data_IF_768563347658
#
_entry.id   IF_768563347658
#
_cell.length_a   1.000
_cell.length_b   1.000
_cell.length_c   1.000
_cell.angle_alpha   90.00
_cell.angle_beta   90.00
_cell.angle_gamma   90.00
#
_symmetry.space_group_name_H-M   'P 1'
#
loop_
_entity.id
_entity.type
_entity.pdbx_description
1 polymer ?
#
# COMPACT_ATOMS: atom_id res chain seq x y z
N UNK A 1 -26.20 -6.95 19.49
CA UNK A 1 -24.56 -6.57 19.35
C UNK A 1 -23.73 -7.62 19.82
N UNK A 2 -23.06 -7.93 18.99
CA UNK A 2 -21.90 -9.29 19.34
C UNK A 2 -21.14 -8.89 20.31
N UNK A 3 -20.77 -9.49 21.61
CA UNK A 3 -19.80 -9.22 22.35
C UNK A 3 -18.30 -10.36 22.26
N UNK A 4 -17.59 -10.59 22.90
CA UNK A 4 -16.34 -11.57 22.55
C UNK A 4 -16.84 -12.43 22.65
N UNK A 5 -17.57 -13.22 23.91
CA UNK A 5 -17.95 -14.75 24.47
C UNK A 5 -19.01 -14.85 22.50
N UNK A 6 -19.66 -14.12 22.14
CA UNK A 6 -20.24 -14.31 20.64
C UNK A 6 -19.32 -14.80 19.64
N UNK A 7 -18.06 -13.92 19.91
CA UNK A 7 -17.53 -14.33 18.70
C UNK A 7 -16.47 -15.43 19.20
N UNK A 8 -16.04 -15.93 20.09
CA UNK A 8 -15.94 -17.25 20.90
C UNK A 8 -16.35 -18.30 19.67
N UNK A 9 -17.89 -17.83 20.77
CA UNK A 9 -19.09 -19.05 20.04
C UNK A 9 -18.62 -19.33 18.79
N UNK A 10 -18.69 -18.53 17.85
CA UNK A 10 -18.57 -18.54 16.52
C UNK A 10 -17.56 -19.02 15.57
N UNK A 11 -16.24 -18.43 15.85
CA UNK A 11 -15.21 -18.90 15.48
C UNK A 11 -14.75 -20.47 16.26
N UNK A 12 -14.94 -20.81 17.17
CA UNK A 12 -15.44 -21.97 17.89
C UNK A 12 -16.35 -23.40 16.86
N UNK A 13 -17.28 -22.85 15.98
CA UNK A 13 -17.94 -23.79 15.36
C UNK A 13 -17.17 -24.31 14.11
N UNK A 14 -17.77 -25.56 13.82
CA UNK A 14 -17.09 -26.42 12.65
C UNK A 14 -17.93 -25.92 11.37
N UNK A 15 -19.00 -25.24 11.46
CA UNK A 15 -20.15 -24.92 10.71
C UNK A 15 -19.80 -23.65 9.85
N UNK A 16 -18.59 -22.97 9.98
CA UNK A 16 -17.59 -21.45 9.65
C UNK A 16 -16.91 -22.22 8.99
N UNK A 17 -16.66 -23.10 8.61
CA UNK A 17 -15.01 -23.96 7.55
C UNK A 17 -14.80 -23.51 6.32
N UNK A 18 -15.94 -22.99 6.12
CA UNK A 18 -16.16 -22.78 4.60
C UNK A 18 -16.09 -21.20 4.45
N UNK A 19 -16.56 -20.43 5.21
CA UNK A 19 -16.45 -18.92 5.24
C UNK A 19 -15.36 -18.10 4.27
N UNK A 20 -15.44 -17.51 3.58
CA UNK A 20 -14.28 -16.60 3.30
C UNK A 20 -13.87 -15.26 3.73
N UNK A 21 -14.96 -14.74 3.77
CA UNK A 21 -15.57 -13.38 4.41
C UNK A 21 -16.14 -13.42 5.83
N UNK A 22 -15.35 -12.78 6.79
CA UNK A 22 -16.03 -12.39 8.33
C UNK A 22 -15.87 -11.18 8.13
N UNK A 23 -17.25 -10.33 8.65
CA UNK A 23 -17.47 -8.82 8.84
C UNK A 23 -18.51 -8.70 10.36
N UNK A 24 -17.99 -8.46 11.10
CA UNK A 24 -18.14 -7.77 12.76
C UNK A 24 -17.91 -6.76 13.22
N UNK A 25 -17.98 -5.60 11.92
CA UNK A 25 -17.86 -4.11 12.88
C UNK A 25 -18.51 -3.49 13.53
N UNK A 26 -18.63 -2.46 14.16
CA UNK A 26 -19.12 -1.90 15.23
C UNK A 26 -19.88 -2.78 16.22
N UNK A 27 -18.90 -3.74 17.13
CA UNK A 27 -19.60 -3.98 18.20
C UNK A 27 -19.06 -4.06 19.65
N UNK A 28 -17.87 -3.38 19.99
CA UNK A 28 -17.04 -3.35 20.98
C UNK A 28 -16.43 -4.47 20.96
N UNK A 29 -15.98 -5.19 20.49
CA UNK A 29 -14.80 -6.26 20.54
C UNK A 29 -13.37 -5.96 20.72
N UNK A 30 -12.83 -6.65 21.88
CA UNK A 30 -12.27 -6.58 22.07
C UNK A 30 -10.91 -7.55 21.91
N UNK A 31 -9.34 -7.43 22.66
CA UNK A 31 -8.51 -7.99 21.94
C UNK A 31 -8.58 -9.59 22.37
N UNK A 32 -9.48 -9.79 23.49
CA UNK A 32 -10.52 -11.18 23.35
C UNK A 32 -11.10 -11.95 22.12
N UNK A 33 -11.59 -11.38 21.24
CA UNK A 33 -12.10 -11.51 19.83
C UNK A 33 -11.30 -11.56 18.95
N UNK A 34 -9.70 -10.57 19.22
CA UNK A 34 -8.79 -10.97 18.31
C UNK A 34 -8.28 -12.37 18.64
N UNK A 35 -8.03 -12.53 20.00
CA UNK A 35 -7.03 -14.12 20.30
C UNK A 35 -7.99 -15.00 19.82
N UNK A 36 -9.18 -15.27 20.05
CA UNK A 36 -10.39 -16.11 19.48
C UNK A 36 -10.38 -16.59 17.95
N UNK A 37 -10.41 -15.28 17.38
CA UNK A 37 -10.80 -15.31 15.83
C UNK A 37 -8.64 -16.41 15.64
N UNK A 38 -7.66 -15.79 15.85
CA UNK A 38 -6.62 -16.09 15.54
C UNK A 38 -6.20 -17.82 16.31
N UNK A 39 -6.72 -17.95 16.86
CA UNK A 39 -6.76 -19.57 17.86
C UNK A 39 -7.61 -20.62 16.96
N UNK A 40 -8.66 -19.81 16.64
CA UNK A 40 -9.62 -20.64 15.55
C UNK A 40 -9.26 -21.71 14.36
N UNK A 41 -9.26 -23.16 14.58
CA UNK A 41 -9.08 -24.03 13.50
C UNK A 41 -10.01 -23.82 11.98
N UNK A 42 -10.97 -22.99 12.39
CA UNK A 42 -12.15 -23.05 11.29
C UNK A 42 -11.82 -21.92 10.05
N UNK A 43 -11.14 -21.32 10.41
CA UNK A 43 -10.79 -20.59 9.31
C UNK A 43 -9.68 -20.39 8.53
N UNK A 44 -9.42 -21.32 8.19
CA UNK A 44 -7.94 -21.47 7.38
C UNK A 44 -9.10 -21.06 5.95
N UNK A 45 -9.97 -21.17 5.70
CA UNK A 45 -10.62 -20.45 4.21
C UNK A 45 -10.81 -18.95 4.18
N UNK A 46 -10.43 -18.40 5.76
CA UNK A 46 -10.69 -17.14 5.27
C UNK A 46 -9.88 -15.72 4.90
N UNK A 47 -10.34 -15.03 3.58
CA UNK A 47 -9.62 -13.82 2.98
C UNK A 47 -10.05 -13.03 3.35
N UNK A 48 -11.14 -12.76 4.22
CA UNK A 48 -11.14 -11.13 4.14
C UNK A 48 -11.97 -10.89 5.74
N UNK A 49 -11.21 -10.17 6.36
CA UNK A 49 -11.66 -10.26 8.25
C UNK A 49 -11.97 -8.81 7.65
N UNK A 50 -12.67 -8.02 8.31
CA UNK A 50 -13.51 -6.77 8.82
C UNK A 50 -14.06 -6.42 10.33
N UNK A 51 -13.11 -5.66 10.90
CA UNK A 51 -13.50 -5.57 12.40
C UNK A 51 -13.41 -4.18 13.02
N UNK A 52 -13.29 -2.88 11.54
CA UNK A 52 -13.77 -1.85 12.03
C UNK A 52 -14.46 -1.76 13.09
N UNK A 53 -14.26 -0.40 14.10
CA UNK A 53 -14.63 0.03 14.85
C UNK A 53 -15.50 -0.77 16.18
N UNK A 54 -14.16 -1.43 16.31
CA UNK A 54 -13.90 -2.17 17.65
C UNK A 54 -13.00 -1.64 18.64
N UNK A 55 -12.64 -2.52 19.89
CA UNK A 55 -11.42 -2.12 20.25
C UNK A 55 -10.26 -3.12 20.41
N UNK A 56 -10.18 -3.65 19.08
CA UNK A 56 -9.12 -5.15 19.13
C UNK A 56 -7.61 -4.71 19.92
N UNK A 57 -7.63 -3.43 19.55
CA UNK A 57 -5.88 -2.84 20.27
C UNK A 57 -4.92 -3.73 19.50
N UNK A 58 -3.76 -3.38 20.34
CA UNK A 58 -2.44 -3.95 19.84
C UNK A 58 -2.05 -5.29 20.50
N UNK A 59 -2.70 -5.39 21.64
CA UNK A 59 -2.46 -7.51 21.85
C UNK A 59 -3.72 -8.09 21.07
N UNK A 60 -4.79 -8.16 20.28
CA UNK A 60 -5.79 -8.40 19.60
C UNK A 60 -5.17 -8.53 18.03
N UNK A 61 -4.50 -7.55 17.60
CA UNK A 61 -3.68 -7.45 16.50
C UNK A 61 -2.30 -8.01 16.67
N UNK A 62 -1.51 -8.56 17.45
CA UNK A 62 -0.83 -8.94 17.85
C UNK A 62 -0.93 -10.72 17.41
N UNK A 63 -1.55 -11.29 17.96
CA UNK A 63 -2.59 -12.78 18.24
C UNK A 63 -2.79 -12.42 16.72
N UNK A 64 -3.66 -11.63 15.96
CA UNK A 64 -4.03 -11.88 14.70
C UNK A 64 -2.29 -12.36 14.02
N UNK A 65 -1.50 -11.37 13.88
CA UNK A 65 -0.40 -11.65 13.38
C UNK A 65 0.33 -12.40 13.78
N UNK A 66 0.28 -13.21 14.92
CA UNK A 66 0.96 -14.45 15.03
C UNK A 66 0.36 -16.02 14.42
N UNK A 67 -1.03 -15.48 14.56
CA UNK A 67 -1.45 -16.51 14.20
C UNK A 67 -1.60 -17.68 13.01
N UNK A 68 -0.92 -18.83 13.10
CA UNK A 68 -0.90 -19.86 11.74
C UNK A 68 -2.41 -20.11 11.46
N UNK A 69 -3.48 -19.83 11.92
CA UNK A 69 -4.86 -20.68 11.53
C UNK A 69 -5.31 -19.45 10.44
N UNK A 70 -4.70 -18.52 9.95
CA UNK A 70 -5.37 -17.24 8.89
C UNK A 70 -4.59 -17.45 7.33
N UNK A 71 -3.83 -18.24 6.81
CA UNK A 71 -3.05 -18.80 6.16
C UNK A 71 -3.54 -18.38 4.43
N UNK A 72 -4.94 -18.11 4.54
CA UNK A 72 -5.27 -17.52 3.06
C UNK A 72 -5.83 -15.72 3.39
N UNK A 73 -5.46 -14.97 4.49
CA UNK A 73 -6.00 -13.76 4.36
C UNK A 73 -5.31 -12.93 3.68
N UNK A 74 -6.07 -12.32 2.87
CA UNK A 74 -5.77 -11.20 1.63
C UNK A 74 -6.50 -10.00 1.92
N UNK A 75 -7.20 -9.45 2.81
CA UNK A 75 -7.97 -8.22 2.99
C UNK A 75 -7.89 -7.78 4.52
N UNK A 76 -7.69 -7.15 5.78
CA UNK A 76 -7.61 -7.40 6.87
C UNK A 76 -8.06 -5.45 6.74
N UNK A 77 -9.22 -5.35 7.77
CA UNK A 77 -9.85 -4.44 8.16
C UNK A 77 -10.19 -3.85 9.53
N UNK A 78 -9.26 -2.86 10.03
CA UNK A 78 -8.86 -2.78 11.33
C UNK A 78 -9.03 -1.19 11.60
N UNK A 79 -9.76 -0.40 10.91
CA UNK A 79 -10.10 0.88 11.37
C UNK A 79 -10.76 1.10 12.50
N UNK A 80 -10.34 2.28 13.18
CA UNK A 80 -10.88 2.60 14.32
C UNK A 80 -10.97 1.84 15.62
N UNK A 81 -9.74 1.14 15.58
CA UNK A 81 -9.70 0.11 16.73
C UNK A 81 -8.53 0.15 18.16
N UNK A 82 -8.12 1.03 18.24
CA UNK A 82 -7.01 2.06 19.26
C UNK A 82 -5.99 0.75 18.93
N UNK A 83 -4.96 0.59 17.78
CA UNK A 83 -4.02 -0.20 17.85
C UNK A 83 -2.63 0.69 18.13
N UNK A 84 -2.13 1.81 17.91
CA UNK A 84 -1.24 2.56 18.36
C UNK A 84 0.08 1.93 17.46
N UNK A 85 0.90 2.61 18.01
CA UNK A 85 2.44 2.43 17.29
C UNK A 85 2.63 0.62 17.48
N UNK A 86 2.74 0.28 18.74
CA UNK A 86 2.77 -0.91 19.34
C UNK A 86 2.20 -2.00 18.34
N UNK A 87 1.38 -1.96 17.83
CA UNK A 87 0.21 -2.69 16.55
C UNK A 87 0.80 -2.52 15.81
N UNK A 88 1.07 -1.55 15.40
CA UNK A 88 1.91 -1.06 13.76
C UNK A 88 3.31 -2.33 13.58
N UNK A 89 4.18 -2.74 14.95
CA UNK A 89 5.37 -3.28 14.85
C UNK A 89 4.75 -4.93 14.82
N UNK A 90 3.97 -5.20 15.43
CA UNK A 90 3.30 -6.59 15.25
C UNK A 90 3.02 -7.12 13.63
N UNK A 91 2.72 -6.22 12.67
CA UNK A 91 2.00 -5.93 11.11
C UNK A 91 3.20 -6.44 10.55
N UNK A 92 4.77 -5.52 10.95
CA UNK A 92 5.85 -5.81 10.58
C UNK A 92 6.89 -6.94 11.09
N UNK A 93 6.32 -7.86 11.51
CA UNK A 93 6.50 -9.17 12.00
C UNK A 93 5.88 -10.14 11.74
N UNK A 94 4.47 -10.30 11.15
CA UNK A 94 3.88 -11.04 10.75
C UNK A 94 4.11 -12.14 10.16
N UNK A 95 3.45 -13.28 10.67
CA UNK A 95 3.61 -14.74 10.13
C UNK A 95 2.35 -14.90 8.94
N UNK A 96 1.65 -14.30 9.29
CA UNK A 96 0.02 -14.52 8.91
C UNK A 96 0.10 -13.69 7.66
N UNK A 97 0.42 -12.19 7.87
CA UNK A 97 -0.07 -11.35 7.15
C UNK A 97 0.82 -11.46 5.50
N UNK A 98 1.38 -12.63 5.29
CA UNK A 98 2.66 -12.42 4.04
C UNK A 98 1.26 -12.36 2.76
N UNK A 99 0.34 -12.84 2.63
CA UNK A 99 -0.22 -12.75 1.40
C UNK A 99 -1.48 -11.54 1.19
N UNK A 100 -1.35 -10.80 2.30
CA UNK A 100 -2.42 -9.25 2.37
C UNK A 100 -1.98 -8.53 1.18
N UNK A 101 -2.99 -8.42 0.21
CA UNK A 101 -3.05 -8.01 -0.72
C UNK A 101 -3.60 -5.92 -0.19
N UNK A 102 -4.45 -6.14 1.34
CA UNK A 102 -4.91 -4.76 1.41
C UNK A 102 -5.04 -5.04 2.91
N UNK A 103 -4.12 -3.68 3.55
CA UNK A 103 -5.10 -3.44 4.89
C UNK A 103 -4.98 -2.42 5.01
N UNK A 104 -6.24 -2.28 6.18
CA UNK A 104 -6.70 -0.54 6.61
C UNK A 104 -6.89 -0.73 8.21
N UNK A 105 -5.88 0.13 8.51
CA UNK A 105 -5.31 0.85 9.76
C UNK A 105 -5.91 2.08 9.99
N UNK A 106 -6.89 2.92 8.96
CA UNK A 106 -7.47 4.05 9.89
C UNK A 106 -7.70 4.42 10.70
N UNK A 107 -7.95 5.25 11.35
CA UNK A 107 -8.42 5.85 12.41
C UNK A 107 -7.51 4.84 14.19
N UNK A 108 -6.37 4.79 13.99
CA UNK A 108 -5.61 4.03 15.15
C UNK A 108 -4.42 4.43 15.92
N UNK A 109 -4.56 5.91 15.65
CA UNK A 109 -3.55 6.86 16.32
C UNK A 109 -2.25 5.98 16.41
N UNK A 110 -1.45 5.93 14.63
CA UNK A 110 -0.03 5.01 15.00
C UNK A 110 0.99 6.19 14.99
N UNK A 111 0.82 7.33 14.27
CA UNK A 111 1.47 8.29 14.70
C UNK A 111 2.99 7.59 13.73
N UNK A 112 3.99 8.95 13.86
CA UNK A 112 5.26 8.53 12.92
C UNK A 112 5.99 6.96 13.35
N UNK A 113 5.88 6.99 14.62
CA UNK A 113 6.68 5.60 15.06
C UNK A 113 5.78 4.22 14.75
N UNK A 114 4.56 4.39 14.34
CA UNK A 114 4.23 3.38 14.26
C UNK A 114 4.26 3.01 12.22
N UNK A 115 3.97 4.42 12.21
CA UNK A 115 4.55 4.22 9.87
C UNK A 115 6.00 3.89 9.99
N UNK A 116 6.96 4.13 11.22
CA UNK A 116 8.44 3.57 11.20
C UNK A 116 8.93 2.30 10.95
N UNK A 117 7.70 1.43 11.96
CA UNK A 117 7.60 0.26 12.33
C UNK A 117 6.75 -0.47 10.51
N UNK A 118 5.75 0.01 10.24
CA UNK A 118 5.35 -0.47 9.27
C UNK A 118 6.33 -0.50 7.94
N UNK A 119 6.88 0.62 7.75
CA UNK A 119 8.41 0.88 6.57
C UNK A 119 9.03 -0.19 6.78
N UNK A 120 9.53 -0.83 7.76
CA UNK A 120 10.64 -1.77 8.32
C UNK A 120 9.91 -3.25 8.45
N UNK A 121 8.74 -3.57 7.51
CA UNK A 121 8.06 -4.71 7.48
C UNK A 121 8.87 -5.54 6.33
N UNK A 122 9.31 -6.41 6.25
CA UNK A 122 9.77 -7.57 5.24
C UNK A 122 8.87 -8.53 4.79
N UNK A 123 7.93 -8.83 5.01
CA UNK A 123 6.70 -9.95 5.09
C UNK A 123 5.13 -9.17 4.29
N UNK A 124 5.25 -8.11 4.43
CA UNK A 124 4.09 -7.37 3.43
C UNK A 124 4.26 -7.48 1.95
N UNK A 125 5.23 -7.82 1.01
CA UNK A 125 5.51 -8.16 -0.24
C UNK A 125 4.33 -8.03 -1.39
N UNK A 126 3.33 -8.73 -1.05
CA UNK A 126 2.09 -8.68 -1.80
C UNK A 126 0.95 -7.14 -1.64
N UNK A 127 1.50 -6.58 -0.84
CA UNK A 127 0.58 -5.46 -0.17
C UNK A 127 0.60 -4.23 -1.35
N UNK A 128 -0.93 -4.34 -1.83
CA UNK A 128 -1.18 -3.38 -3.29
C UNK A 128 -1.90 -2.36 -2.58
N UNK A 129 -2.70 -2.31 -1.24
CA UNK A 129 -3.54 -1.01 -0.88
C UNK A 129 -3.15 -0.99 0.45
N UNK A 130 -2.93 0.13 1.47
CA UNK A 130 -2.60 0.55 2.67
C UNK A 130 -3.38 1.89 2.77
N UNK A 131 -4.30 1.82 3.88
CA UNK A 131 -5.39 2.80 4.61
C UNK A 131 -4.68 3.13 5.46
N UNK A 132 -4.19 4.32 5.62
CA UNK A 132 -3.37 5.19 6.97
C UNK A 132 -4.41 6.73 6.67
N UNK A 133 -5.50 6.33 7.03
CA UNK A 133 -6.13 7.98 6.90
C UNK A 133 -5.78 8.29 8.78
N UNK A 134 -5.92 9.35 8.97
CA UNK A 134 -6.63 9.73 10.46
C UNK A 134 -5.61 8.91 11.46
N UNK A 135 -4.24 8.98 11.49
CA UNK A 135 -3.49 8.47 12.22
C UNK A 135 -2.26 9.32 12.83
N UNK A 136 -2.71 10.31 12.72
CA UNK A 136 -1.47 11.43 13.34
C UNK A 136 -0.12 11.44 12.69
N UNK A 137 0.13 11.24 11.44
CA UNK A 137 1.32 10.67 11.05
C UNK A 137 1.57 12.47 10.24
N UNK A 138 2.76 12.64 10.66
CA UNK A 138 3.19 14.20 10.03
C UNK A 138 4.68 13.45 9.00
N UNK A 139 5.25 14.68 8.18
CA UNK A 139 5.75 14.67 7.54
C UNK A 139 7.39 13.71 7.47
N UNK A 140 7.77 13.75 8.96
CA UNK A 140 8.66 12.47 9.20
C UNK A 140 8.16 10.89 9.16
N UNK A 141 7.18 10.40 9.57
CA UNK A 141 6.64 9.68 9.53
C UNK A 141 6.25 8.75 8.18
N UNK A 142 5.85 9.80 6.71
CA UNK A 142 6.14 10.12 5.49
C UNK A 142 7.01 9.72 4.86
N UNK A 143 8.35 10.71 4.93
CA UNK A 143 9.21 10.16 4.21
C UNK A 143 10.17 9.07 4.71
N UNK A 144 9.91 8.45 6.20
CA UNK A 144 10.32 7.24 6.46
C UNK A 144 9.81 6.15 5.84
N UNK A 145 8.70 6.11 5.57
CA UNK A 145 7.90 5.41 4.92
C UNK A 145 8.46 5.51 3.11
N UNK A 146 8.42 6.68 2.56
CA UNK A 146 8.92 6.46 1.31
C UNK A 146 9.96 6.25 0.89
N UNK A 147 10.83 6.33 1.75
CA UNK A 147 12.63 5.45 1.73
C UNK A 147 12.14 3.97 1.64
N UNK A 148 10.77 3.09 1.97
CA UNK A 148 10.93 1.51 2.59
C UNK A 148 11.00 1.21 0.99
N UNK A 149 11.86 -0.49 0.79
CA UNK A 149 11.97 -1.07 -0.21
C UNK A 149 11.41 -2.26 -0.18
N UNK A 150 10.32 -2.59 1.19
CA UNK A 150 9.76 -3.35 1.40
C UNK A 150 8.22 -3.85 0.72
N UNK A 151 7.32 -2.65 -0.11
CA UNK A 151 6.37 -2.81 -0.90
C UNK A 151 6.76 -2.72 -1.81
N UNK A 152 7.15 -3.80 -3.31
CA UNK A 152 7.27 -3.73 -4.25
C UNK A 152 6.15 -3.38 -5.29
N UNK A 153 5.02 -4.33 -4.37
CA UNK A 153 3.04 -3.80 -5.00
C UNK A 153 2.81 -3.32 -4.56
N UNK A 154 3.02 -2.11 -3.90
CA UNK A 154 2.09 -1.07 -3.48
C UNK A 154 1.64 -0.33 -4.29
N UNK A 155 0.35 -0.27 -4.74
CA UNK A 155 -0.57 1.10 -5.67
C UNK A 155 -1.09 1.91 -4.85
N UNK A 156 -1.65 1.80 -3.73
CA UNK A 156 -2.40 3.15 -2.54
C UNK A 156 -2.00 2.84 -1.56
N UNK A 157 -1.47 4.64 -1.07
CA UNK A 157 -1.41 4.45 0.05
C UNK A 157 -2.54 5.69 0.76
N UNK A 158 -3.33 5.50 1.18
CA UNK A 158 -4.45 6.34 1.87
C UNK A 158 -3.58 7.06 2.91
N UNK A 159 -3.42 8.72 2.64
CA UNK A 159 -3.06 9.60 4.07
C UNK A 159 -3.96 10.74 4.60
N UNK A 160 -5.20 10.87 3.63
CA UNK A 160 -6.12 11.69 4.00
C UNK A 160 -5.94 11.93 5.04
N UNK A 161 -6.42 13.15 5.93
CA UNK A 161 -6.73 13.39 7.68
C UNK A 161 -5.49 13.54 8.22
N UNK A 162 -4.13 13.15 8.16
CA UNK A 162 -3.22 13.22 8.36
C UNK A 162 -2.82 14.35 9.44
N UNK A 163 -1.50 14.45 9.21
CA UNK A 163 -0.43 16.02 9.46
C UNK A 163 0.40 16.41 8.51
N UNK A 164 -0.12 15.61 7.52
CA UNK A 164 1.02 15.95 6.23
C UNK A 164 0.99 17.73 5.74
N UNK A 165 2.27 18.09 5.50
CA UNK A 165 2.92 19.46 4.99
C UNK A 165 2.63 18.34 3.26
N UNK A 166 2.93 20.21 2.68
CA UNK A 166 3.43 19.66 1.01
C UNK A 166 4.96 18.64 0.81
N UNK A 167 5.22 19.08 2.07
CA UNK A 167 7.34 17.71 1.86
C UNK A 167 7.01 16.57 2.11
N UNK A 168 5.79 16.02 3.07
CA UNK A 168 5.43 14.96 3.44
C UNK A 168 4.40 14.43 2.01
N UNK A 169 3.52 14.84 1.93
CA UNK A 169 2.68 14.46 0.37
C UNK A 169 3.44 14.19 -0.80
N UNK A 170 4.76 14.82 -1.27
CA UNK A 170 5.16 14.90 -2.16
C UNK A 170 6.24 13.80 -1.86
N UNK A 171 6.83 13.35 -0.85
CA UNK A 171 7.43 12.30 -0.25
C UNK A 171 6.84 11.10 -0.42
N UNK A 172 5.76 10.92 -0.63
CA UNK A 172 4.62 9.74 -0.77
C UNK A 172 4.32 9.68 -2.29
N UNK A 173 4.23 10.66 -2.87
CA UNK A 173 3.97 10.88 -4.37
C UNK A 173 4.82 10.31 -4.96
N UNK A 174 6.85 11.02 -5.16
CA UNK A 174 7.71 10.17 -5.39
C UNK A 174 7.96 8.66 -5.18
N UNK A 175 7.27 8.39 -4.23
CA UNK A 175 7.47 6.78 -3.52
C UNK A 175 6.48 5.74 -4.42
N UNK A 176 5.36 6.55 -4.31
CA UNK A 176 4.53 5.85 -5.36
C UNK A 176 4.67 5.92 -7.00
N UNK A 177 4.94 7.16 -7.59
CA UNK A 177 5.50 6.75 -8.80
C UNK A 177 6.90 5.98 -9.23
N UNK A 178 7.86 5.85 -8.08
CA UNK A 178 8.71 5.02 -8.57
C UNK A 178 8.08 3.49 -8.55
N UNK A 179 7.23 3.55 -7.38
CA UNK A 179 7.01 1.84 -7.75
C UNK A 179 6.30 1.33 -8.73
N UNK A 180 5.35 2.61 -9.61
CA UNK A 180 4.53 2.40 -10.22
C UNK A 180 5.44 1.93 -11.50
N UNK A 181 6.60 3.30 -12.11
CA UNK A 181 7.71 2.61 -12.78
C UNK A 181 8.29 1.39 -13.01
N UNK A 182 9.17 1.00 -11.59
CA UNK A 182 9.68 -0.28 -11.55
C UNK A 182 8.36 -1.49 -11.79
N UNK A 183 7.36 -1.50 -11.48
CA UNK A 183 6.61 -2.80 -11.44
C UNK A 183 5.99 -2.39 -13.41
N UNK A 184 6.03 -1.47 -14.06
CA UNK A 184 5.31 -1.32 -15.49
C UNK A 184 6.76 -1.33 -16.61
N UNK A 185 8.10 -1.99 -15.84
CA UNK A 185 9.12 -2.20 -16.88
C UNK A 185 9.06 -3.68 -17.70
N UNK A 186 9.46 -3.84 -18.80
CA UNK A 186 9.26 -5.04 -19.25
C UNK A 186 10.39 -5.16 -19.72
N UNK A 187 11.29 -6.35 -19.81
CA UNK A 187 12.74 -6.39 -20.45
C UNK A 187 12.23 -7.68 -21.73
N UNK A 188 12.59 -7.42 -23.34
CA UNK A 188 12.14 -8.01 -24.23
C UNK A 188 13.89 -8.21 -24.76
N UNK A 189 13.77 -8.69 -25.92
CA UNK A 189 15.33 -8.76 -26.61
C UNK A 189 15.29 -7.59 -27.50
N UNK A 190 14.64 -6.55 -27.70
CA UNK A 190 14.99 -5.70 -28.35
C UNK A 190 15.25 -4.84 -27.50
N UNK A 191 14.69 -4.61 -26.17
CA UNK A 191 15.36 -3.94 -25.09
C UNK A 191 14.31 -3.69 -24.12
N UNK A 192 14.44 -2.56 -23.14
CA UNK A 192 13.54 -2.49 -22.31
C UNK A 192 12.10 -1.54 -22.44
N UNK A 193 11.01 -1.83 -21.96
CA UNK A 193 9.72 -1.42 -22.26
C UNK A 193 9.35 -0.39 -21.16
N UNK A 194 8.90 0.77 -20.53
CA UNK A 194 8.02 0.96 -20.12
C UNK A 194 6.94 1.87 -20.18
N UNK A 195 5.36 0.57 -19.86
CA UNK A 195 4.00 1.53 -20.75
C UNK A 195 3.41 2.61 -19.20
N UNK A 196 3.49 3.66 -18.87
CA UNK A 196 3.19 4.64 -18.56
C UNK A 196 1.66 5.52 -18.68
N UNK A 197 0.89 4.47 -19.92
CA UNK A 197 -0.25 5.41 -20.46
C UNK A 197 -1.06 4.99 -19.60
N UNK A 198 -2.16 6.54 -19.36
CA UNK A 198 -3.61 6.29 -18.79
C UNK A 198 -3.82 6.36 -17.39
N UNK A 199 -2.19 6.85 -16.60
CA UNK A 199 -2.21 6.66 -15.34
C UNK A 199 -2.41 8.09 -14.29
N UNK A 200 -2.86 9.43 -15.29
CA UNK A 200 -2.68 10.56 -15.17
C UNK A 200 -1.39 11.40 -14.39
N UNK A 201 -0.46 11.23 -14.93
CA UNK A 201 0.86 11.75 -14.96
C UNK A 201 0.84 12.87 -15.56
N UNK A 202 1.44 13.91 -14.39
CA UNK A 202 1.76 15.38 -15.09
C UNK A 202 2.80 15.73 -14.91
N UNK A 203 3.61 16.93 -14.82
CA UNK A 203 4.85 17.28 -15.06
C UNK A 203 6.10 17.28 -13.50
N UNK A 204 4.92 16.80 -12.55
CA UNK A 204 5.66 16.49 -10.96
C UNK A 204 6.54 15.41 -11.50
N UNK A 205 5.34 14.55 -11.94
CA UNK A 205 5.99 12.93 -12.19
C UNK A 205 6.93 12.75 -13.30
N UNK A 206 6.89 13.57 -14.39
CA UNK A 206 7.95 13.55 -15.27
C UNK A 206 9.48 13.75 -14.70
N UNK A 207 9.58 14.36 -13.93
CA UNK A 207 10.81 14.39 -13.02
C UNK A 207 11.57 13.07 -12.40
N UNK A 208 10.33 12.26 -11.99
CA UNK A 208 10.94 10.95 -11.52
C UNK A 208 11.48 10.04 -12.33
N UNK A 209 10.47 10.18 -13.91
CA UNK A 209 10.65 9.36 -14.75
C UNK A 209 11.77 9.38 -15.63
N UNK A 210 11.83 10.97 -15.40
CA UNK A 210 13.38 11.15 -16.31
C UNK A 210 14.44 11.47 -15.80
N UNK A 211 14.47 11.10 -14.92
CA UNK A 211 15.69 10.30 -13.51
C UNK A 211 15.48 9.34 -12.90
N UNK A 212 14.71 8.29 -13.29
CA UNK A 212 15.04 6.51 -13.05
C UNK A 212 15.91 6.43 -13.09
N UNK A 213 16.80 5.28 -12.05
CA UNK A 213 17.63 5.00 -12.02
C UNK A 213 18.10 3.67 -12.77
N UNK A 214 16.77 3.17 -12.50
CA UNK A 214 16.55 1.48 -13.24
C UNK A 214 16.42 1.89 -15.00
N UNK A 215 16.66 2.82 -15.59
CA UNK A 215 16.12 2.82 -17.22
C UNK A 215 17.64 2.51 -18.28
N UNK A 216 18.16 1.39 -17.63
CA UNK A 216 19.57 1.33 -18.41
C UNK A 216 19.62 0.48 -19.26
N UNK A 217 19.07 0.95 -20.58
CA UNK A 217 18.60 0.29 -22.16
C UNK A 217 17.27 0.65 -22.35
N UNK A 218 15.99 1.90 -21.93
CA UNK A 218 15.04 1.77 -22.33
C UNK A 218 14.70 2.05 -23.60
N UNK A 219 13.97 1.18 -24.55
CA UNK A 219 14.05 1.72 -26.18
C UNK A 219 12.64 2.03 -25.84
N UNK A 220 11.35 1.41 -25.33
CA UNK A 220 10.18 2.15 -25.71
C UNK A 220 9.89 2.76 -24.34
N UNK A 221 8.71 3.97 -24.22
CA UNK A 221 8.47 4.21 -23.35
C UNK A 221 6.91 5.13 -23.78
N UNK A 222 5.92 4.66 -23.33
CA UNK A 222 4.39 4.57 -23.71
C UNK A 222 3.92 6.09 -22.75
N UNK A 223 3.68 6.61 -22.91
CA UNK A 223 3.30 8.19 -21.77
C UNK A 223 2.02 8.57 -22.31
N UNK A 224 0.95 8.09 -23.36
CA UNK A 224 -0.29 8.67 -24.00
C UNK A 224 -1.43 8.46 -22.98
N UNK A 225 -2.34 9.16 -23.29
CA UNK A 225 -3.52 9.82 -22.07
C UNK A 225 -3.41 9.81 -20.90
N UNK A 226 -2.11 11.03 -20.42
CA UNK A 226 -1.61 11.63 -19.79
C UNK A 226 -1.96 13.30 -19.27
N UNK A 227 -1.51 13.87 -18.49
CA UNK A 227 -1.70 15.51 -18.12
C UNK A 227 -0.43 16.09 -18.54
N UNK A 228 0.83 15.56 -18.90
CA UNK A 228 1.95 15.90 -19.45
C UNK A 228 1.88 17.48 -20.16
N UNK A 229 2.12 18.21 -19.55
CA UNK A 229 2.29 19.51 -20.18
C UNK A 229 3.79 20.00 -21.12
N UNK A 230 4.27 20.81 -21.63
CA UNK A 230 5.36 21.64 -21.76
C UNK A 230 6.73 21.11 -20.89
N UNK A 231 6.01 21.72 -19.80
CA UNK A 231 7.23 21.31 -19.10
C UNK A 231 7.66 20.24 -18.39
N UNK A 232 6.71 19.20 -18.34
CA UNK A 232 6.91 17.77 -18.10
C UNK A 232 7.79 16.76 -19.40
N UNK A 233 7.31 17.37 -20.26
CA UNK A 233 8.12 16.55 -21.80
C UNK A 233 9.50 17.15 -21.86
N UNK A 234 9.51 18.68 -21.37
CA UNK A 234 11.34 19.43 -21.80
C UNK A 234 11.80 18.34 -20.25
N UNK A 235 11.45 18.29 -19.31
CA UNK A 235 12.42 17.08 -18.22
C UNK A 235 12.74 15.84 -18.80
N UNK A 236 11.58 15.06 -19.40
CA UNK A 236 11.78 13.98 -20.31
C UNK A 236 12.77 13.71 -21.19
N UNK A 237 12.75 15.06 -22.37
CA UNK A 237 13.56 14.88 -23.64
C UNK A 237 14.84 15.46 -23.25
N UNK A 238 15.48 15.86 -21.78
CA UNK A 238 16.80 16.18 -21.44
C UNK A 238 17.16 15.54 -20.57
N UNK A 239 16.82 13.84 -20.54
CA UNK A 239 17.13 13.17 -19.53
C UNK A 239 18.52 12.53 -20.64
N UNK A 240 19.86 12.21 -19.58
CA UNK A 240 20.29 11.60 -20.63
C UNK A 240 19.66 9.76 -20.16
N UNK A 241 18.49 9.21 -19.42
CA UNK A 241 18.11 7.83 -19.34
C UNK A 241 17.63 7.70 -20.85
N UNK A 242 17.25 8.70 -21.37
CA UNK A 242 15.93 8.46 -22.41
C UNK A 242 17.11 8.32 -24.00
N UNK A 243 18.29 8.33 -23.94
CA UNK A 243 18.97 8.77 -25.29
C UNK A 243 19.38 7.52 -25.91
N UNK A 244 18.46 6.04 -25.86
CA UNK A 244 18.59 5.43 -26.23
C UNK A 244 17.01 5.06 -26.90
N UNK A 245 16.44 5.47 -26.55
CA UNK A 245 14.80 5.68 -26.85
C UNK A 245 14.62 5.16 -28.20
N UNK A 246 13.96 4.18 -28.92
CA UNK A 246 13.56 4.27 -30.43
C UNK A 246 12.13 4.59 -30.43
N UNK A 247 11.18 4.53 -29.46
CA UNK A 247 9.80 5.00 -28.74
C UNK A 247 9.91 5.85 -27.73
N UNK A 248 8.96 7.00 -28.23
CA UNK A 248 8.30 7.75 -27.15
C UNK A 248 6.73 7.97 -27.34
N UNK A 249 6.17 7.09 -27.12
CA UNK A 249 4.67 7.83 -27.20
C UNK A 249 3.96 8.66 -26.10
N UNK A 250 3.23 10.28 -26.92
CA UNK A 250 2.40 11.17 -25.95
C UNK A 250 1.63 11.52 -26.84
N UNK A 251 0.76 10.70 -27.33
CA UNK A 251 -0.58 10.62 -27.76
C UNK A 251 -1.56 11.42 -26.66
N UNK A 252 -2.36 12.24 -26.71
CA UNK A 252 -3.57 12.83 -26.08
C UNK A 252 -2.96 12.97 -24.42
N UNK A 253 -2.01 14.12 -24.30
CA UNK A 253 -1.24 14.86 -23.70
C UNK A 253 -2.03 16.36 -23.81
N UNK A 254 -0.77 17.38 -22.95
CA UNK A 254 -1.34 18.21 -22.97
C UNK A 254 -0.08 19.44 -23.42
N UNK A 255 0.79 18.96 -24.58
CA UNK A 255 1.81 19.27 -25.13
C UNK A 255 1.41 20.13 -26.30
N UNK A 256 2.18 21.18 -26.07
CA UNK A 256 1.82 22.42 -26.91
C UNK A 256 3.17 22.26 -28.02
N UNK A 257 3.12 23.11 -28.78
CA UNK A 257 4.44 23.67 -29.55
C UNK A 257 5.50 24.15 -29.27
N UNK A 258 5.70 24.61 -28.10
CA UNK A 258 6.66 24.69 -27.13
C UNK A 258 7.36 23.32 -26.52
N UNK A 259 6.56 22.42 -26.49
CA UNK A 259 7.60 21.23 -26.06
C UNK A 259 8.25 20.69 -26.57
N UNK A 260 8.19 20.65 -28.75
CA UNK A 260 8.74 20.12 -29.21
C UNK A 260 9.92 20.78 -29.30
N UNK A 261 10.63 21.98 -29.29
CA UNK A 261 11.69 23.04 -29.46
C UNK A 261 12.65 22.09 -28.14
#
# INVERSE_FOLDING_TARGET
>A
KLNDDGVRALVGSRSIKQIKRLTINNNKLTHESGLAIAESKWLENLQSLKLYRNKIGHEGLKALAESDNLPSLKSLRLAHNQIGPEGAKFVGDSKSFRSLTSLGLSENNLGDEGIKYLAGAQNLKELEILDLRNNNITDDGAIAFSTSINFPNIQKVELSDNKLTEVGENAMKSFLILNLIHNRIKVSEEGMICDLSNLGIGDLECDHIANYEGFDNLKYLYLELNKITDVGIQKISNSEKMKDLSLLSLDRNKIGDKGIK
#
